data_IF_279728988691
#
_entry.id   IF_279728988691
#
_cell.length_a   1.000
_cell.length_b   1.000
_cell.length_c   1.000
_cell.angle_alpha   90.00
_cell.angle_beta   90.00
_cell.angle_gamma   90.00
#
_symmetry.space_group_name_H-M   'P 1'
#
loop_
_entity.id
_entity.type
_entity.pdbx_description
1 polymer ?
#
# COMPACT_ATOMS: atom_id res chain seq x y z
N UNK A 1 52.65 28.73 -33.56
CA UNK A 1 52.51 27.72 -32.60
C UNK A 1 52.65 26.06 -32.93
N UNK A 2 53.97 25.87 -32.34
CA UNK A 2 54.42 24.22 -31.87
C UNK A 2 53.09 22.78 -32.26
N UNK A 3 53.27 21.78 -33.48
CA UNK A 3 52.03 21.07 -33.39
C UNK A 3 51.39 20.51 -32.08
N UNK A 4 52.49 20.13 -31.24
CA UNK A 4 52.25 19.94 -30.21
C UNK A 4 51.07 20.66 -29.37
N UNK A 5 51.61 21.95 -28.97
CA UNK A 5 50.24 22.58 -28.35
C UNK A 5 48.92 22.50 -29.16
N UNK A 6 48.72 22.05 -30.58
CA UNK A 6 47.56 21.89 -31.23
C UNK A 6 46.91 21.27 -30.57
N UNK A 7 47.53 19.72 -30.70
CA UNK A 7 47.11 18.56 -30.19
C UNK A 7 46.79 18.33 -28.83
N UNK A 8 47.70 19.52 -27.95
CA UNK A 8 47.16 19.32 -26.06
C UNK A 8 45.76 20.27 -26.07
N UNK A 9 45.63 21.36 -27.37
CA UNK A 9 44.81 22.77 -26.91
C UNK A 9 43.07 21.22 -27.37
N UNK A 10 43.71 20.46 -28.52
CA UNK A 10 41.97 19.66 -28.95
C UNK A 10 41.93 18.46 -27.66
N UNK A 11 42.59 18.14 -27.08
CA UNK A 11 42.52 16.98 -26.28
C UNK A 11 41.63 17.75 -25.08
N UNK A 12 42.39 18.56 -24.30
CA UNK A 12 41.67 19.31 -23.37
C UNK A 12 39.95 20.34 -23.63
N UNK A 13 40.02 20.52 -25.27
CA UNK A 13 38.36 20.59 -25.60
C UNK A 13 37.35 19.51 -25.61
N UNK A 14 37.70 18.42 -26.01
CA UNK A 14 37.15 16.98 -25.71
C UNK A 14 36.91 16.94 -24.71
N UNK A 15 37.75 16.96 -23.56
CA UNK A 15 37.78 16.33 -22.30
C UNK A 15 36.89 17.42 -21.42
N UNK A 16 36.90 18.98 -21.81
CA UNK A 16 36.10 19.35 -20.84
C UNK A 16 34.16 19.77 -21.51
N UNK A 17 34.34 19.09 -22.75
CA UNK A 17 32.81 18.96 -23.60
C UNK A 17 32.18 17.68 -22.56
N UNK A 18 32.91 16.72 -22.68
CA UNK A 18 32.25 15.67 -21.75
C UNK A 18 31.84 15.75 -20.27
N UNK A 19 33.05 16.75 -19.70
CA UNK A 19 32.35 16.77 -18.24
C UNK A 19 31.16 17.87 -18.25
N UNK A 20 31.16 18.90 -19.45
CA UNK A 20 30.07 19.67 -19.02
C UNK A 20 28.58 18.89 -19.25
N UNK A 21 28.77 18.25 -20.62
CA UNK A 21 27.52 17.21 -20.80
C UNK A 21 26.83 16.08 -19.20
N UNK A 22 28.04 16.12 -18.22
CA UNK A 22 27.57 15.27 -17.37
C UNK A 22 27.10 15.91 -16.00
N UNK A 23 27.04 17.59 -15.92
CA UNK A 23 26.50 18.30 -14.91
C UNK A 23 24.93 18.71 -15.63
N UNK A 24 24.79 18.73 -17.22
CA UNK A 24 23.49 19.09 -17.48
C UNK A 24 22.60 17.51 -16.99
N UNK A 25 22.74 16.68 -16.76
CA UNK A 25 22.00 15.49 -16.33
C UNK A 25 21.97 15.74 -15.24
N UNK A 26 22.86 16.32 -14.41
CA UNK A 26 22.32 16.40 -12.68
C UNK A 26 21.49 17.26 -12.29
N UNK A 27 21.66 18.53 -13.10
CA UNK A 27 20.81 19.79 -12.76
C UNK A 27 19.33 19.21 -13.61
N UNK A 28 19.26 18.49 -14.58
CA UNK A 28 17.85 18.77 -15.20
C UNK A 28 16.77 17.14 -14.07
N UNK A 29 18.17 15.96 -13.81
CA UNK A 29 17.06 15.25 -13.01
C UNK A 29 17.07 15.81 -10.91
N UNK A 30 17.48 17.10 -10.54
CA UNK A 30 16.88 17.96 -9.63
C UNK A 30 16.04 18.76 -9.50
N UNK A 31 15.69 19.73 -10.71
CA UNK A 31 15.08 20.47 -11.25
C UNK A 31 13.55 19.66 -11.93
N UNK A 32 13.50 18.81 -12.46
CA UNK A 32 12.16 18.54 -12.70
C UNK A 32 11.30 17.24 -12.06
N UNK A 33 12.51 16.78 -10.87
CA UNK A 33 11.85 16.31 -9.83
C UNK A 33 10.95 16.89 -8.30
N UNK A 34 9.50 17.37 -9.30
CA UNK A 34 8.44 17.26 -8.97
C UNK A 34 8.88 16.54 -7.72
N UNK A 35 8.16 17.23 -6.36
CA UNK A 35 8.06 16.73 -4.91
C UNK A 35 7.14 15.62 -4.80
N UNK A 36 7.55 14.11 -4.79
CA UNK A 36 6.67 13.34 -4.68
C UNK A 36 5.26 13.60 -3.95
N UNK A 37 4.08 13.42 -4.06
CA UNK A 37 3.16 13.88 -3.66
C UNK A 37 2.90 13.62 -2.42
N UNK A 38 2.84 14.79 -1.60
CA UNK A 38 3.01 14.33 -0.11
C UNK A 38 2.28 13.88 0.52
N UNK A 39 1.99 12.68 0.66
CA UNK A 39 0.71 11.38 1.05
C UNK A 39 1.06 11.35 2.52
N UNK A 40 0.22 12.34 2.88
CA UNK A 40 -0.03 12.72 4.46
C UNK A 40 -0.16 11.33 4.80
N UNK A 41 0.46 11.09 6.54
CA UNK A 41 0.71 10.19 6.90
C UNK A 41 -1.40 9.57 7.54
N UNK A 42 -1.38 8.22 7.75
CA UNK A 42 -2.30 8.06 8.46
C UNK A 42 -2.52 8.78 9.95
N UNK A 43 -3.46 9.16 10.06
CA UNK A 43 -3.65 9.37 11.56
C UNK A 43 -4.48 8.36 12.48
N UNK A 44 -4.92 7.77 11.38
CA UNK A 44 -6.11 6.09 12.26
C UNK A 44 -5.73 5.30 10.82
N UNK A 45 -5.99 3.99 11.55
CA UNK A 45 -6.29 3.18 10.61
C UNK A 45 -7.45 2.48 10.30
N UNK A 46 -8.33 3.06 11.03
CA UNK A 46 -10.14 3.58 10.89
C UNK A 46 -10.50 5.00 10.30
N UNK A 47 -10.28 4.90 9.26
CA UNK A 47 -11.08 6.19 8.55
C UNK A 47 -12.68 6.34 7.79
N UNK A 48 -13.22 7.04 8.33
CA UNK A 48 -14.82 7.64 7.78
C UNK A 48 -14.61 7.97 6.49
N UNK A 49 -13.59 7.91 5.71
CA UNK A 49 -13.87 8.54 4.02
C UNK A 49 -12.80 8.13 3.47
N UNK A 50 -12.96 7.60 2.34
CA UNK A 50 -12.08 6.80 1.11
C UNK A 50 -11.24 7.48 1.23
N UNK A 51 -9.84 6.74 1.26
CA UNK A 51 -8.68 7.28 0.04
C UNK A 51 -8.72 7.92 -1.34
N UNK A 52 -7.41 9.10 -1.37
CA UNK A 52 -7.66 9.07 -2.50
C UNK A 52 -6.67 8.47 -3.44
N UNK A 53 -6.82 7.51 -4.54
CA UNK A 53 -6.64 6.70 -5.70
C UNK A 53 -4.70 6.38 -5.29
N UNK A 54 -4.43 7.95 -5.00
CA UNK A 54 -2.99 7.75 -5.18
C UNK A 54 -2.46 7.75 -3.94
N UNK A 55 -3.48 7.96 -2.36
CA UNK A 55 -3.21 7.82 -1.70
C UNK A 55 -3.15 5.81 -1.02
N UNK A 56 -4.06 5.38 -1.70
CA UNK A 56 -4.58 3.95 -1.68
C UNK A 56 -2.93 3.11 -1.94
N UNK A 57 -2.85 3.47 -3.46
CA UNK A 57 -1.92 2.84 -4.27
C UNK A 57 -0.77 2.97 -3.50
N UNK A 58 -0.66 3.79 -2.96
CA UNK A 58 0.83 4.33 -1.87
C UNK A 58 1.01 2.96 -1.05
N UNK A 59 0.09 3.09 -0.18
CA UNK A 59 -0.44 2.21 1.00
C UNK A 59 -0.14 0.76 0.64
N UNK A 60 -1.17 0.50 -0.70
CA UNK A 60 -1.45 -1.16 -1.22
C UNK A 60 -0.06 -1.32 -1.31
N UNK A 61 0.93 -0.62 -2.32
CA UNK A 61 2.33 -1.00 -3.06
C UNK A 61 3.43 -0.75 -1.49
N UNK A 62 3.53 -0.41 -0.18
CA UNK A 62 3.67 -0.44 0.44
C UNK A 62 3.53 -1.60 1.65
N UNK A 63 2.53 -2.54 1.20
CA UNK A 63 2.13 -4.21 1.51
C UNK A 63 0.81 -3.75 2.46
N UNK A 64 0.36 -2.68 2.79
CA UNK A 64 -1.16 -2.44 3.45
C UNK A 64 -1.90 -2.94 2.63
N UNK A 65 -3.02 -3.74 3.39
CA UNK A 65 -4.58 -4.35 2.68
C UNK A 65 -4.99 -3.21 3.32
N UNK A 66 -6.63 -2.83 2.58
CA UNK A 66 -7.28 -1.92 2.41
C UNK A 66 -8.76 -2.43 2.67
N UNK A 67 -10.02 -2.64 3.38
CA UNK A 67 -11.06 -2.76 3.59
C UNK A 67 -11.85 -1.48 2.99
N UNK A 68 -12.67 -1.44 2.67
CA UNK A 68 -13.91 -0.77 2.82
C UNK A 68 -14.87 -1.38 3.33
N UNK A 69 -15.62 -0.96 3.81
CA UNK A 69 -16.95 -1.06 4.69
C UNK A 69 -18.02 -0.09 4.41
N UNK A 70 -18.81 -0.17 3.31
CA UNK A 70 -20.36 0.17 2.82
C UNK A 70 -20.87 -0.20 3.77
N UNK A 71 -21.90 0.73 4.17
CA UNK A 71 -22.71 0.06 5.17
C UNK A 71 -24.06 0.72 5.92
N UNK A 72 -24.75 0.59 5.41
CA UNK A 72 -26.36 1.21 5.65
C UNK A 72 -26.78 0.72 7.34
N UNK A 73 -26.53 0.08 7.65
CA UNK A 73 -26.88 -0.36 9.64
C UNK A 73 -25.39 -0.59 10.62
N UNK A 74 -25.72 0.25 11.14
CA UNK A 74 -24.31 -0.21 12.08
C UNK A 74 -23.62 -1.34 13.22
N UNK A 75 -24.67 -2.58 12.69
CA UNK A 75 -24.20 -3.77 13.01
C UNK A 75 -22.83 -4.11 13.59
N UNK A 76 -22.05 -3.69 12.18
CA UNK A 76 -20.69 -4.40 12.10
C UNK A 76 -19.28 -3.04 12.97
N UNK A 77 -19.98 -2.55 13.27
CA UNK A 77 -19.16 -1.15 13.71
C UNK A 77 -18.10 -1.61 14.65
N UNK A 78 -18.64 -1.81 16.00
CA UNK A 78 -17.74 -2.43 17.16
C UNK A 78 -16.18 -3.49 16.63
N UNK A 79 -16.93 -4.28 15.61
CA UNK A 79 -16.09 -5.27 14.92
C UNK A 79 -14.81 -4.60 13.75
N UNK A 80 -15.32 -3.65 13.10
CA UNK A 80 -14.54 -3.26 11.96
C UNK A 80 -13.51 -2.06 12.51
N UNK A 81 -14.37 -1.58 13.74
CA UNK A 81 -13.20 -0.78 14.39
C UNK A 81 -12.21 -1.14 15.10
N UNK A 82 -12.03 -2.60 15.53
CA UNK A 82 -11.01 -3.75 16.12
C UNK A 82 -10.10 -4.26 15.50
N UNK A 83 -10.55 -4.49 14.24
CA UNK A 83 -9.83 -5.24 13.06
C UNK A 83 -8.32 -4.57 13.29
N UNK A 84 -8.03 -3.59 12.66
CA UNK A 84 -6.73 -3.15 12.44
C UNK A 84 -6.17 -3.66 13.37
N UNK A 85 -6.24 -3.59 14.43
CA UNK A 85 -5.32 -4.29 16.18
C UNK A 85 -5.61 -6.22 15.63
N UNK A 86 -6.66 -6.60 15.56
CA UNK A 86 -6.81 -8.12 15.53
C UNK A 86 -6.00 -8.18 14.41
N UNK A 87 -6.10 -7.63 13.37
CA UNK A 87 -5.27 -8.26 12.12
C UNK A 87 -3.36 -7.96 12.30
N UNK A 88 -3.14 -7.10 13.64
CA UNK A 88 -1.52 -6.87 13.36
C UNK A 88 -0.78 -7.99 12.99
N UNK A 89 0.50 -8.18 12.53
CA UNK A 89 1.81 -8.90 12.55
C UNK A 89 2.27 -9.37 14.14
N UNK A 90 2.81 -10.60 14.00
CA UNK A 90 3.25 -11.07 14.77
C UNK A 90 4.39 -9.73 15.70
N UNK A 91 4.68 -9.05 15.46
CA UNK A 91 5.55 -8.15 15.59
C UNK A 91 4.82 -7.00 16.06
N UNK A 92 3.29 -7.02 16.24
CA UNK A 92 2.59 -5.86 16.38
C UNK A 92 2.17 -4.71 15.81
N UNK A 93 2.64 -5.05 14.17
CA UNK A 93 2.70 -4.04 13.24
C UNK A 93 0.96 -4.07 12.68
N UNK A 94 0.50 -3.09 12.44
CA UNK A 94 -0.75 -3.13 12.12
C UNK A 94 -0.32 -2.65 9.84
N UNK A 95 -1.08 -3.43 9.82
CA UNK A 95 -1.06 -4.12 8.09
C UNK A 95 -2.27 -3.66 7.38
N UNK A 96 -3.34 -3.71 8.36
CA UNK A 96 -4.92 -3.26 7.42
C UNK A 96 -4.86 -1.88 7.73
N UNK A 97 -5.72 -1.17 6.97
CA UNK A 97 -6.63 0.24 6.67
C UNK A 97 -7.88 -0.10 6.46
N UNK A 98 -8.68 0.58 7.14
CA UNK A 98 -10.30 -0.19 6.96
C UNK A 98 -10.98 1.46 7.09
N UNK A 99 -11.63 1.60 5.89
CA UNK A 99 -12.62 2.50 5.46
C UNK A 99 -13.71 2.45 5.56
N UNK A 100 -14.77 3.29 6.62
CA UNK A 100 -16.35 3.06 6.94
C UNK A 100 -16.92 4.29 5.51
N UNK A 101 -17.87 3.65 4.92
CA UNK A 101 -18.37 4.74 4.00
C UNK A 101 -19.68 4.12 4.37
N UNK A 102 -20.62 5.71 4.54
CA UNK A 102 -22.23 5.55 4.61
C UNK A 102 -22.67 4.94 3.30
N UNK A 103 -23.47 4.02 3.18
CA UNK A 103 -24.03 3.57 1.82
C UNK A 103 -25.52 3.11 1.85
N UNK A 104 -26.46 2.93 0.91
CA UNK A 104 -27.66 2.05 1.02
C UNK A 104 -27.89 0.52 1.24
N UNK A 105 -26.42 -0.15 0.88
CA UNK A 105 -26.24 -1.50 0.94
C UNK A 105 -25.38 -1.45 1.63
N UNK A 106 -25.05 -2.69 2.25
CA UNK A 106 -24.05 -3.14 3.00
C UNK A 106 -23.36 -4.32 2.22
N UNK A 107 -21.97 -3.78 1.52
CA UNK A 107 -21.15 -4.45 1.10
C UNK A 107 -19.56 -4.13 1.41
N UNK A 108 -18.43 -5.23 1.78
CA UNK A 108 -17.29 -5.02 1.60
C UNK A 108 -16.28 -5.37 0.45
N UNK A 109 -15.12 -4.67 0.86
CA UNK A 109 -14.22 -4.62 -0.44
C UNK A 109 -13.39 -4.84 0.37
N UNK A 110 -12.18 -6.21 0.16
CA UNK A 110 -11.11 -5.76 0.12
C UNK A 110 -9.98 -6.23 -0.82
N UNK A 111 -8.65 -5.13 -1.03
CA UNK A 111 -8.03 -4.97 -1.56
C UNK A 111 -6.56 -4.95 -1.50
N UNK A 112 -5.68 -5.47 -1.84
CA UNK A 112 -4.55 -5.72 -1.22
C UNK A 112 -3.20 -5.85 -2.47
N UNK A 113 -2.11 -5.88 -2.21
CA UNK A 113 -1.32 -6.26 -3.52
C UNK A 113 -1.71 -7.93 -4.02
N UNK A 114 -2.29 -8.38 -3.03
CA UNK A 114 -2.64 -9.98 -3.93
C UNK A 114 -4.24 -9.77 -4.74
N UNK A 115 -4.46 -8.74 -5.10
CA UNK A 115 -5.73 -8.51 -5.61
C UNK A 115 -6.89 -7.85 -4.60
N UNK A 116 -8.47 -8.11 -5.38
CA UNK A 116 -9.27 -7.19 -5.21
C UNK A 116 -10.61 -8.13 -4.94
N UNK A 117 -11.25 -8.46 -3.90
CA UNK A 117 -12.17 -9.21 -4.20
C UNK A 117 -13.18 -8.37 -2.81
N UNK A 118 -14.76 -8.98 -3.51
CA UNK A 118 -15.97 -8.44 -3.29
C UNK A 118 -16.99 -9.15 -2.26
N UNK A 119 -17.33 -8.34 -0.68
CA UNK A 119 -18.53 -9.11 -0.37
C UNK A 119 -19.50 -8.31 -0.70
N UNK A 120 -20.35 -9.09 -1.03
CA UNK A 120 -21.90 -8.43 -1.42
C UNK A 120 -22.82 -8.88 -0.02
N UNK A 121 -22.41 -9.98 1.25
CA UNK A 121 -23.61 -9.61 2.38
C UNK A 121 -22.03 -10.07 3.25
N UNK A 122 -21.44 -8.96 3.52
CA UNK A 122 -20.15 -9.23 4.47
C UNK A 122 -20.92 -9.53 6.16
N UNK A 123 -20.47 -10.38 6.51
CA UNK A 123 -20.19 -10.95 7.63
C UNK A 123 -18.99 -10.96 8.55
N UNK A 124 -18.95 -10.72 9.63
CA UNK A 124 -17.37 -11.37 10.46
C UNK A 124 -16.84 -12.31 10.08
N UNK A 125 -17.64 -13.12 9.71
CA UNK A 125 -16.46 -14.79 9.78
C UNK A 125 -16.22 -14.34 8.15
N UNK A 126 -16.93 -14.01 7.30
CA UNK A 126 -16.38 -13.80 5.52
C UNK A 126 -15.40 -12.76 5.37
N UNK A 127 -15.31 -11.39 6.24
CA UNK A 127 -14.47 -10.43 6.09
C UNK A 127 -13.03 -10.92 6.30
N UNK A 128 -13.45 -11.55 7.93
CA UNK A 128 -11.80 -12.36 8.39
C UNK A 128 -11.44 -13.31 7.39
N UNK A 129 -11.90 -14.25 6.68
CA UNK A 129 -11.39 -15.51 5.69
C UNK A 129 -10.93 -14.42 4.58
N UNK A 130 -11.88 -13.04 3.99
CA UNK A 130 -10.96 -12.46 3.02
C UNK A 130 -9.92 -12.07 3.49
N UNK A 131 -9.92 -11.10 4.71
CA UNK A 131 -8.57 -10.47 5.31
C UNK A 131 -7.71 -11.92 5.18
N UNK A 132 -8.19 -13.08 5.94
CA UNK A 132 -6.51 -13.80 6.25
C UNK A 132 -6.65 -14.40 4.37
N UNK A 133 -7.02 -14.65 3.35
CA UNK A 133 -6.80 -14.49 2.12
C UNK A 133 -5.97 -13.60 1.79
N UNK A 134 -6.14 -12.46 1.72
CA UNK A 134 -5.58 -11.43 0.94
C UNK A 134 -4.25 -10.62 1.90
N UNK A 135 -4.42 -10.85 3.08
CA UNK A 135 -3.43 -10.10 3.92
C UNK A 135 -1.83 -10.52 3.43
N UNK A 136 -0.90 -9.62 3.43
CA UNK A 136 0.91 -10.16 2.98
C UNK A 136 0.81 -11.14 3.81
N UNK A 137 1.06 -10.67 5.42
CA UNK A 137 1.33 -11.29 6.50
C UNK A 137 0.20 -12.18 7.45
N UNK A 138 0.12 -13.24 7.65
CA UNK A 138 -0.86 -13.80 8.11
C UNK A 138 -0.65 -13.47 9.63
N UNK A 139 -1.51 -13.36 10.18
CA UNK A 139 -2.05 -12.92 11.90
C UNK A 139 -2.29 -14.21 12.37
N UNK A 140 -1.53 -14.56 13.53
CA UNK A 140 -2.05 -15.55 14.43
C UNK A 140 -3.46 -16.31 14.48
N UNK A 141 -4.22 -14.99 14.68
CA UNK A 141 -6.27 -15.23 14.40
C UNK A 141 -5.99 -15.65 12.72
N UNK A 142 -5.31 -16.03 11.63
CA UNK A 142 -5.37 -16.60 10.69
C UNK A 142 -4.97 -17.73 10.54
N UNK A 143 -4.36 -18.28 11.60
CA UNK A 143 -3.21 -19.62 11.87
C UNK A 143 -4.49 -20.63 12.23
N UNK A 144 -5.14 -20.46 13.76
CA UNK A 144 -6.02 -21.27 13.81
C UNK A 144 -7.20 -21.43 13.57
N UNK A 145 -8.42 -20.85 12.72
CA UNK A 145 -9.27 -20.87 12.13
C UNK A 145 -9.24 -22.20 11.11
N UNK A 146 -8.05 -22.50 10.81
CA UNK A 146 -8.00 -23.88 9.68
C UNK A 146 -7.78 -24.69 10.76
N UNK A 147 -7.65 -25.31 11.78
CA UNK A 147 -7.43 -26.36 12.69
C UNK A 147 -9.00 -26.52 13.22
N UNK A 148 -9.98 -25.77 13.37
CA UNK A 148 -11.47 -25.96 13.44
C UNK A 148 -12.02 -26.59 12.25
N UNK A 149 -11.88 -25.94 11.25
CA UNK A 149 -12.50 -26.64 9.53
C UNK A 149 -12.14 -28.22 9.53
N UNK A 150 -10.54 -28.26 10.08
CA UNK A 150 -9.95 -29.94 10.08
C UNK A 150 -10.16 -31.21 10.69
N UNK A 151 -10.87 -30.24 12.07
CA UNK A 151 -11.57 -31.19 12.75
C UNK A 151 -12.36 -31.58 12.55
N UNK A 152 -13.59 -30.86 12.00
CA UNK A 152 -15.11 -31.46 11.46
C UNK A 152 -14.77 -32.32 9.99
N UNK A 153 -14.01 -32.39 9.64
CA UNK A 153 -13.81 -33.95 8.49
C UNK A 153 -13.43 -35.12 8.99
N UNK A 154 -13.40 -35.52 10.29
CA UNK A 154 -13.23 -36.50 11.02
C UNK A 154 -13.71 -37.29 11.81
N UNK A 155 -15.22 -36.66 11.72
CA UNK A 155 -16.48 -37.02 12.51
C UNK A 155 -17.44 -37.41 11.30
#
# INVERSE_FOLDING_TARGET
MKEETKKKAMVMFIVGSLFLSSIAFFVIGFATGGAPPAIEPLTSFVLKKELSRESENFYISNGFTVLRLYYGNSSLDGFVTALPDSMATVSGQRQLIVEKIAANQTYATVESLNGKQVLNDPDEAKITGALCEKLMLKPPVCLFKNISASYSKLQ
#
